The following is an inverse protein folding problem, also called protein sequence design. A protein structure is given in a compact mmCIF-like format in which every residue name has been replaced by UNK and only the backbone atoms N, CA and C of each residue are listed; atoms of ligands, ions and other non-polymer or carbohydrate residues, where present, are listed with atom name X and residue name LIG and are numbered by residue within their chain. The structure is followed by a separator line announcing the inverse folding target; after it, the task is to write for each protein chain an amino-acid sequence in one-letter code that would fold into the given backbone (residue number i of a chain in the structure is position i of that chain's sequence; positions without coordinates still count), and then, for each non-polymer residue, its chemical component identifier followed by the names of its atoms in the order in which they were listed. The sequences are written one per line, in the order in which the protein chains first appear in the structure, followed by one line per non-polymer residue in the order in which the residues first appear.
data_IF_001849527433
#
_entry.id   IF_001849527433
#
_cell.length_a   1.000
_cell.length_b   1.000
_cell.length_c   1.000
_cell.angle_alpha   90.00
_cell.angle_beta   90.00
_cell.angle_gamma   90.00
#
_symmetry.space_group_name_H-M   'P 1'
#
loop_
_entity.id
_entity.type
_entity.pdbx_description
1 polymer ?
#
# COMPACT_ATOMS: atom_id res chain seq x y z
N UNK A 1 -7.47 53.60 47.22
CA UNK A 1 -8.53 54.25 46.13
C UNK A 1 -8.41 53.65 44.58
N UNK A 2 -10.00 53.29 44.46
CA UNK A 2 -10.21 52.55 43.03
C UNK A 2 -9.22 52.60 41.94
N UNK A 3 -9.63 51.17 41.33
CA UNK A 3 -9.55 50.13 40.54
C UNK A 3 -9.69 51.39 38.93
N UNK A 4 -8.45 50.77 38.43
CA UNK A 4 -8.86 51.15 36.93
C UNK A 4 -8.20 49.75 36.10
N UNK A 5 -8.88 48.85 35.63
CA UNK A 5 -8.30 47.44 34.94
C UNK A 5 -8.58 47.99 33.20
N UNK A 6 -7.65 48.32 32.37
CA UNK A 6 -7.81 47.73 30.97
C UNK A 6 -7.18 47.17 30.24
N UNK A 7 -8.26 45.64 30.19
CA UNK A 7 -8.68 44.92 29.39
C UNK A 7 -7.84 44.71 27.92
N UNK A 8 -7.33 43.28 28.38
CA UNK A 8 -7.27 42.42 27.20
C UNK A 8 -7.89 42.63 25.80
N UNK A 9 -6.86 43.54 24.92
CA UNK A 9 -7.41 43.53 23.29
C UNK A 9 -7.91 41.87 23.02
N UNK A 10 -9.08 41.92 23.12
CA UNK A 10 -9.21 40.17 22.42
C UNK A 10 -9.95 40.64 21.24
N UNK A 11 -9.13 40.74 20.22
CA UNK A 11 -9.29 40.81 19.03
C UNK A 11 -10.24 40.09 18.52
N UNK A 12 -11.73 39.99 18.04
CA UNK A 12 -12.72 39.67 17.75
C UNK A 12 -12.73 40.10 16.18
N UNK A 13 -12.38 39.26 15.39
CA UNK A 13 -12.70 38.74 14.15
C UNK A 13 -13.81 37.48 13.98
N UNK A 14 -15.27 37.59 14.77
CA UNK A 14 -15.95 36.61 14.22
C UNK A 14 -16.27 36.94 13.12
N UNK A 15 -16.58 36.48 11.48
CA UNK A 15 -17.70 36.57 11.07
C UNK A 15 -17.94 36.47 9.53
N UNK A 16 -16.72 36.19 8.84
CA UNK A 16 -16.53 35.53 7.65
C UNK A 16 -15.93 34.18 7.57
N UNK A 17 -16.64 33.15 7.40
CA UNK A 17 -16.40 32.25 6.94
C UNK A 17 -16.06 32.11 5.23
N UNK A 18 -14.88 32.62 5.00
CA UNK A 18 -13.94 33.03 3.69
C UNK A 18 -14.19 31.33 3.34
N UNK A 19 -14.94 30.89 1.98
CA UNK A 19 -14.78 29.64 1.69
C UNK A 19 -13.42 30.48 0.55
N UNK A 20 -12.04 29.97 1.53
CA UNK A 20 -11.06 30.08 0.81
C UNK A 20 -10.51 28.73 0.26
N UNK A 21 -9.70 28.83 -1.13
CA UNK A 21 -10.07 27.89 -2.31
C UNK A 21 -9.33 26.73 -1.87
N UNK A 22 -9.62 25.55 -2.55
CA UNK A 22 -8.92 24.27 -2.84
C UNK A 22 -7.33 24.03 -2.62
N UNK A 23 -6.40 23.90 -2.11
CA UNK A 23 -4.87 23.58 -2.38
C UNK A 23 -4.81 22.40 -3.50
N UNK A 24 -4.10 23.08 -4.66
CA UNK A 24 -3.25 21.82 -5.02
C UNK A 24 -2.28 21.45 -3.96
N UNK A 25 -1.61 20.32 -4.44
CA UNK A 25 -0.80 19.24 -3.85
C UNK A 25 0.45 19.73 -4.75
N UNK A 26 1.58 18.93 -4.40
CA UNK A 26 3.17 19.66 -5.35
C UNK A 26 2.95 18.80 -6.76
N UNK A 27 3.79 19.22 -7.43
CA UNK A 27 3.81 18.86 -8.70
C UNK A 27 4.27 17.48 -9.38
N UNK A 28 4.93 16.80 -7.89
CA UNK A 28 5.16 15.34 -7.91
C UNK A 28 3.92 14.61 -7.79
N UNK A 29 3.29 15.12 -6.85
CA UNK A 29 1.81 14.36 -6.74
C UNK A 29 0.71 14.31 -7.70
N UNK A 30 0.24 15.73 -8.54
CA UNK A 30 -0.26 15.53 -9.94
C UNK A 30 0.24 14.76 -10.66
N UNK A 31 2.18 14.47 -11.41
CA UNK A 31 2.62 13.62 -11.96
C UNK A 31 2.28 12.10 -11.36
N UNK A 32 2.15 11.97 -10.52
CA UNK A 32 2.10 10.51 -9.94
C UNK A 32 0.81 10.19 -9.78
N UNK A 33 0.18 11.07 -10.11
CA UNK A 33 -1.54 10.67 -9.97
C UNK A 33 -1.77 10.39 -11.44
N UNK A 34 -1.01 11.57 -12.21
CA UNK A 34 -1.30 10.97 -14.10
C UNK A 34 -0.69 9.98 -14.38
N UNK A 35 0.67 9.60 -13.97
CA UNK A 35 0.88 7.99 -14.53
C UNK A 35 0.59 7.01 -13.85
N UNK A 36 0.03 6.67 -12.36
CA UNK A 36 -0.98 5.69 -11.81
C UNK A 36 -2.23 5.93 -11.86
N UNK A 37 -2.85 6.99 -12.42
CA UNK A 37 -4.50 6.55 -13.51
C UNK A 37 -3.95 5.93 -14.47
N UNK A 38 -3.23 6.47 -15.26
CA UNK A 38 -3.00 5.95 -16.63
C UNK A 38 -3.22 4.43 -16.58
N UNK A 39 -1.80 3.96 -15.82
CA UNK A 39 -1.60 2.48 -15.44
C UNK A 39 -2.59 1.67 -15.00
N UNK A 40 -3.41 2.69 -14.20
CA UNK A 40 -4.50 1.25 -13.52
C UNK A 40 -5.82 1.54 -14.82
N UNK A 41 -5.97 2.31 -15.19
CA UNK A 41 -6.89 2.54 -16.15
C UNK A 41 -6.39 1.06 -17.48
N UNK A 42 -5.13 1.49 -18.03
CA UNK A 42 -4.72 0.79 -18.77
C UNK A 42 -5.01 -1.19 -18.01
N UNK A 43 -4.87 -1.34 -16.76
CA UNK A 43 -4.78 -2.50 -16.46
C UNK A 43 -6.17 -3.11 -16.16
N UNK A 44 -7.15 -2.14 -15.84
CA UNK A 44 -8.57 -2.26 -15.89
C UNK A 44 -9.36 -2.61 -17.23
N UNK A 45 -8.68 -1.80 -18.49
CA UNK A 45 -9.20 -2.11 -19.34
C UNK A 45 -8.40 -3.70 -19.76
N UNK A 46 -7.34 -4.04 -19.80
CA UNK A 46 -6.91 -5.42 -19.83
C UNK A 46 -7.35 -6.46 -18.88
N UNK A 47 -7.93 -6.38 -17.51
CA UNK A 47 -8.78 -6.98 -17.04
C UNK A 47 -9.78 -7.19 -17.48
N UNK A 48 -10.45 -6.27 -18.17
CA UNK A 48 -11.94 -6.33 -18.58
C UNK A 48 -11.67 -7.69 -19.85
N UNK A 49 -11.07 -7.41 -20.55
CA UNK A 49 -10.74 -7.71 -21.72
C UNK A 49 -10.62 -9.77 -21.34
N UNK A 50 -9.40 -9.83 -20.26
CA UNK A 50 -9.46 -11.09 -19.96
C UNK A 50 -10.24 -11.90 -18.91
N UNK A 51 -11.34 -10.84 -18.29
CA UNK A 51 -12.50 -11.66 -17.45
C UNK A 51 -13.48 -12.01 -19.17
N UNK A 52 -13.62 -11.53 -20.21
CA UNK A 52 -14.50 -11.83 -21.21
C UNK A 52 -13.86 -13.02 -21.88
N UNK A 53 -12.75 -13.20 -22.11
CA UNK A 53 -11.74 -14.52 -22.23
C UNK A 53 -12.22 -15.35 -21.20
N UNK A 54 -12.31 -14.98 -20.21
CA UNK A 54 -12.61 -16.55 -19.11
C UNK A 54 -14.19 -16.84 -19.39
N UNK A 55 -15.16 -16.17 -18.97
CA UNK A 55 -16.31 -16.15 -19.13
C UNK A 55 -16.24 -17.36 -20.81
N UNK A 56 -15.58 -17.48 -21.48
CA UNK A 56 -15.86 -17.40 -22.82
C UNK A 56 -15.58 -18.90 -23.36
N UNK A 57 -14.37 -19.68 -21.92
CA UNK A 57 -13.87 -20.65 -21.67
C UNK A 57 -14.70 -21.93 -22.27
N UNK A 58 -14.50 -22.92 -22.60
CA UNK A 58 -15.43 -24.09 -22.42
C UNK A 58 -15.10 -24.79 -21.27
N UNK A 59 -15.84 -24.57 -20.15
CA UNK A 59 -15.54 -25.12 -18.71
C UNK A 59 -16.25 -26.63 -19.15
N UNK A 60 -15.86 -27.51 -18.07
CA UNK A 60 -16.50 -28.54 -17.97
C UNK A 60 -17.82 -28.39 -17.31
N UNK A 61 -18.88 -29.60 -17.47
CA UNK A 61 -19.56 -29.64 -17.09
C UNK A 61 -20.37 -29.47 -15.67
N UNK A 62 -20.98 -28.69 -14.87
CA UNK A 62 -20.53 -27.90 -13.65
C UNK A 62 -19.45 -27.97 -12.82
N UNK A 63 -18.53 -27.64 -13.75
CA UNK A 63 -16.99 -26.94 -13.48
C UNK A 63 -16.72 -25.90 -13.31
N UNK A 64 -17.39 -24.65 -13.65
CA UNK A 64 -17.05 -23.48 -13.82
C UNK A 64 -17.41 -22.69 -12.52
N UNK A 65 -16.42 -21.62 -12.02
CA UNK A 65 -16.00 -21.28 -10.76
C UNK A 65 -16.59 -19.96 -10.73
N UNK A 66 -18.20 -20.04 -10.43
CA UNK A 66 -18.90 -18.50 -10.23
C UNK A 66 -18.53 -18.06 -9.13
N UNK A 67 -18.04 -18.46 -8.16
CA UNK A 67 -17.37 -17.62 -7.06
C UNK A 67 -16.39 -16.49 -7.26
N UNK A 68 -15.37 -17.67 -7.94
CA UNK A 68 -13.94 -16.65 -8.70
C UNK A 68 -14.15 -15.66 -9.38
N UNK A 69 -15.06 -15.62 -10.34
CA UNK A 69 -15.62 -15.00 -11.59
C UNK A 69 -16.39 -13.33 -10.64
N UNK A 70 -17.50 -13.82 -10.04
CA UNK A 70 -18.22 -12.93 -9.14
C UNK A 70 -17.08 -12.11 -8.53
N UNK A 71 -16.50 -12.51 -7.42
CA UNK A 71 -15.02 -12.03 -6.91
C UNK A 71 -14.10 -11.13 -7.46
N UNK A 72 -14.06 -11.71 -9.11
CA UNK A 72 -13.36 -10.77 -9.85
C UNK A 72 -14.10 -9.41 -10.25
N UNK A 73 -15.47 -9.58 -10.48
CA UNK A 73 -16.20 -8.81 -11.21
C UNK A 73 -16.07 -7.66 -9.56
N UNK A 74 -16.55 -8.07 -8.87
CA UNK A 74 -16.75 -7.08 -7.49
C UNK A 74 -14.98 -6.91 -7.17
N UNK A 75 -14.16 -7.29 -7.35
CA UNK A 75 -12.57 -6.30 -7.41
C UNK A 75 -12.57 -5.36 -8.29
N UNK A 76 -12.27 -5.30 -9.40
CA UNK A 76 -12.39 -4.67 -10.38
C UNK A 76 -13.72 -3.70 -9.92
N UNK A 77 -15.01 -4.04 -9.66
CA UNK A 77 -15.70 -2.86 -9.55
C UNK A 77 -15.00 -2.14 -8.08
N UNK A 78 -14.58 -2.59 -7.30
CA UNK A 78 -14.10 -1.79 -5.91
C UNK A 78 -12.30 -1.08 -6.59
N UNK A 79 -12.25 -1.21 -7.55
CA UNK A 79 -11.01 -0.75 -7.85
C UNK A 79 -11.51 0.72 -8.87
N UNK A 80 -11.98 0.57 -9.92
CA UNK A 80 -13.40 1.55 -10.49
C UNK A 80 -13.73 2.77 -8.90
N UNK A 81 -14.80 2.41 -7.55
CA UNK A 81 -14.94 3.16 -6.73
C UNK A 81 -14.02 4.08 -6.39
N UNK A 82 -12.74 3.25 -6.47
CA UNK A 82 -11.64 3.32 -5.47
C UNK A 82 -10.55 4.99 -6.40
N UNK A 83 -11.00 4.60 -7.67
CA UNK A 83 -10.03 6.13 -8.83
C UNK A 83 -10.36 6.95 -8.17
N UNK A 84 -12.12 7.64 -7.96
CA UNK A 84 -12.02 8.98 -7.95
C UNK A 84 -11.49 9.73 -6.69
N UNK A 85 -11.47 8.74 -5.35
CA UNK A 85 -11.17 8.86 -4.21
C UNK A 85 -9.47 9.59 -4.71
N UNK A 86 -8.43 8.37 -5.09
CA UNK A 86 -7.33 8.64 -5.42
C UNK A 86 -6.61 9.83 -6.28
N UNK A 87 -7.79 9.99 -7.31
CA UNK A 87 -7.55 11.46 -8.04
C UNK A 87 -7.48 12.29 -6.92
N UNK A 88 -8.75 12.71 -5.98
CA UNK A 88 -8.86 13.73 -5.05
C UNK A 88 -7.58 13.69 -4.11
N UNK A 89 -7.66 12.65 -3.53
CA UNK A 89 -6.39 12.63 -2.47
C UNK A 89 -5.12 13.09 -3.07
N UNK A 90 -4.66 12.80 -4.29
CA UNK A 90 -3.35 13.02 -4.73
C UNK A 90 -3.08 14.52 -5.31
N UNK A 91 -4.62 15.23 -5.93
CA UNK A 91 -4.21 16.30 -6.61
C UNK A 91 -4.67 17.36 -5.13
N UNK A 92 -5.13 16.80 -4.24
CA UNK A 92 -5.35 18.09 -3.19
C UNK A 92 -4.77 17.77 -1.82
N UNK A 93 -4.70 18.95 -1.66
CA UNK A 93 -4.37 18.67 -0.26
C UNK A 93 -5.18 18.29 0.98
N UNK A 94 -4.81 17.47 1.70
CA UNK A 94 -5.94 16.56 2.61
C UNK A 94 -5.56 17.09 3.89
N UNK A 95 -4.65 17.43 4.44
CA UNK A 95 -4.24 17.77 6.09
C UNK A 95 -3.47 16.75 6.21
N UNK A 96 -3.32 15.50 5.66
CA UNK A 96 -2.08 14.27 6.26
C UNK A 96 -0.73 14.94 5.92
N UNK A 97 -0.46 14.87 6.84
CA UNK A 97 1.20 14.96 6.84
C UNK A 97 2.26 14.25 5.90
N UNK A 98 2.38 13.35 5.78
CA UNK A 98 2.57 12.67 4.58
C UNK A 98 2.36 12.82 3.21
N UNK A 99 1.25 12.99 2.87
CA UNK A 99 0.08 13.05 1.88
C UNK A 99 0.74 14.39 1.28
N UNK A 100 0.61 15.21 1.66
CA UNK A 100 0.80 16.82 1.40
C UNK A 100 2.09 16.89 0.98
N UNK A 101 3.18 15.99 1.48
CA UNK A 101 4.53 16.00 1.53
C UNK A 101 5.09 17.18 2.71
N UNK A 102 4.14 17.97 3.74
CA UNK A 102 4.79 18.35 4.51
C UNK A 102 5.61 17.73 5.12
N UNK A 103 6.96 18.79 5.28
CA UNK A 103 8.35 18.17 6.48
C UNK A 103 8.01 18.86 7.83
N UNK A 104 8.06 18.08 8.53
CA UNK A 104 7.92 19.13 10.36
C UNK A 104 9.05 19.39 10.30
N UNK A 105 9.35 21.03 10.96
CA UNK A 105 10.36 21.74 11.03
C UNK A 105 9.98 22.86 10.35
N UNK A 106 9.24 22.96 8.56
CA UNK A 106 8.94 23.83 8.65
C UNK A 106 8.20 25.18 8.66
N UNK A 107 8.17 26.44 8.91
CA UNK A 107 7.13 26.89 8.68
C UNK A 107 5.73 26.81 9.25
N UNK A 108 4.52 27.16 9.69
CA UNK A 108 3.37 26.26 9.92
C UNK A 108 2.53 26.27 8.71
N UNK A 109 2.18 24.69 8.33
CA UNK A 109 1.47 24.73 7.49
C UNK A 109 0.09 25.56 6.71
N UNK A 110 0.11 25.81 5.83
CA UNK A 110 -0.89 26.78 5.27
C UNK A 110 -2.65 26.29 6.24
N UNK A 111 -2.51 26.82 7.65
CA UNK A 111 -3.37 26.65 8.68
C UNK A 111 -4.33 26.63 8.30
N UNK A 112 -5.46 26.81 7.08
CA UNK A 112 -6.93 26.93 6.33
C UNK A 112 -7.12 25.38 6.52
N UNK A 113 -6.82 24.29 6.25
CA UNK A 113 -7.36 22.63 6.05
C UNK A 113 -6.88 22.60 7.46
N UNK A 114 -5.92 23.00 8.47
CA UNK A 114 -5.52 22.30 9.28
C UNK A 114 -6.57 22.80 10.23
N UNK A 115 -7.15 24.29 10.16
CA UNK A 115 -7.99 24.83 11.29
C UNK A 115 -9.50 23.99 11.00
N UNK A 116 -9.83 23.70 9.91
CA UNK A 116 -10.95 23.00 9.45
C UNK A 116 -11.46 22.09 10.23
N UNK A 117 -10.17 21.26 10.17
CA UNK A 117 -10.12 19.86 11.27
C UNK A 117 -9.50 20.12 12.39
N UNK A 118 -9.25 21.21 12.77
CA UNK A 118 -8.90 22.27 14.38
C UNK A 118 -10.96 22.10 15.18
N UNK A 119 -11.35 22.80 14.33
CA UNK A 119 -13.15 23.24 14.75
C UNK A 119 -13.81 22.28 15.19
N UNK A 120 -14.28 20.86 14.76
CA UNK A 120 -14.80 19.71 15.18
C UNK A 120 -14.65 19.17 16.43
N UNK A 121 -15.04 19.53 17.72
CA UNK A 121 -14.44 18.97 19.05
C UNK A 121 -14.60 16.92 19.29
N UNK A 122 -15.62 16.22 17.78
CA UNK A 122 -15.25 15.15 18.15
C UNK A 122 -14.03 14.73 18.05
N UNK A 123 -13.98 13.55 18.63
CA UNK A 123 -12.46 12.27 18.46
C UNK A 123 -11.08 12.87 18.60
N UNK A 124 -10.16 13.65 19.15
CA UNK A 124 -8.81 13.94 18.89
C UNK A 124 -8.43 12.38 18.70
N UNK A 125 -8.29 11.22 19.13
CA UNK A 125 -7.15 10.43 18.57
C UNK A 125 -7.54 9.93 16.85
N UNK A 126 -8.80 10.16 16.12
CA UNK A 126 -8.94 10.17 14.99
C UNK A 126 -8.26 11.29 14.25
N UNK A 127 -8.13 12.52 15.03
CA UNK A 127 -7.80 13.55 14.28
C UNK A 127 -6.57 13.13 14.13
N UNK A 128 -5.65 12.42 15.15
CA UNK A 128 -4.16 12.67 15.19
C UNK A 128 -4.20 11.74 14.50
N UNK A 129 -4.83 10.19 13.85
CA UNK A 129 -4.47 9.23 13.30
C UNK A 129 -4.58 9.60 11.79
N UNK A 130 -6.18 10.67 11.27
CA UNK A 130 -5.72 11.01 10.16
C UNK A 130 -4.51 11.90 9.78
N UNK A 131 -4.08 12.63 10.64
CA UNK A 131 -2.95 13.99 10.80
C UNK A 131 -1.43 13.19 10.21
N UNK A 132 -1.35 12.17 10.97
CA UNK A 132 0.22 11.65 11.31
C UNK A 132 -0.04 10.19 10.89
N UNK A 133 -0.94 9.49 10.46
CA UNK A 133 -1.01 8.09 9.40
C UNK A 133 -0.30 8.23 8.11
N UNK A 134 -0.39 7.36 7.83
CA UNK A 134 0.33 7.17 6.46
C UNK A 134 -0.12 7.97 5.84
N UNK A 135 0.94 8.04 4.09
CA UNK A 135 0.24 8.79 3.12
C UNK A 135 -1.12 8.33 2.18
N UNK A 136 -2.24 8.72 2.30
CA UNK A 136 -3.45 8.41 2.15
C UNK A 136 -3.62 7.79 0.70
N UNK A 137 -3.27 9.14 -0.60
CA UNK A 137 -3.23 8.56 -1.59
C UNK A 137 -2.24 7.32 -2.22
N UNK A 138 -1.46 7.50 -1.68
CA UNK A 138 -0.56 5.78 -2.04
C UNK A 138 -1.35 4.94 -1.22
N UNK A 139 -2.23 5.13 -0.21
CA UNK A 139 -2.64 3.88 0.57
C UNK A 139 -3.80 3.67 -0.36
N UNK A 140 -4.83 4.48 -0.83
CA UNK A 140 -6.13 4.17 -1.83
C UNK A 140 -5.50 3.90 -3.36
N UNK A 141 -4.24 4.06 -3.72
CA UNK A 141 -3.44 3.32 -4.52
C UNK A 141 -3.37 1.75 -4.38
N UNK A 142 -2.12 1.68 -3.13
CA UNK A 142 -2.08 0.11 -2.76
C UNK A 142 -3.70 -0.63 -3.03
N UNK A 143 -4.70 -0.27 -1.83
CA UNK A 143 -5.86 -0.51 -2.08
C UNK A 143 -6.63 -1.19 -3.66
N UNK A 144 -6.30 -0.59 -4.71
CA UNK A 144 -7.11 -0.45 -5.70
C UNK A 144 -5.92 -1.35 -6.31
N UNK A 145 -4.82 -1.05 -6.47
CA UNK A 145 -3.70 -2.23 -6.67
C UNK A 145 -3.92 -3.30 -6.52
N UNK A 146 -4.27 -4.02 -5.09
CA UNK A 146 -4.27 -5.31 -4.77
C UNK A 146 -6.22 -5.71 -5.42
N UNK A 147 -7.05 -4.61 -5.40
CA UNK A 147 -8.03 -4.95 -6.18
C UNK A 147 -7.61 -5.11 -7.40
N UNK A 148 -7.43 -5.34 -7.79
CA UNK A 148 -6.60 -5.89 -9.64
C UNK A 148 -5.82 -6.79 -9.64
N UNK A 149 -4.99 -7.25 -8.87
CA UNK A 149 -3.73 -7.76 -8.46
C UNK A 149 -4.14 -9.30 -8.00
N UNK A 150 -5.18 -9.39 -7.06
CA UNK A 150 -5.79 -10.80 -6.11
C UNK A 150 -7.32 -11.25 -7.18
N UNK A 151 -7.78 -10.76 -8.02
CA UNK A 151 -8.67 -11.72 -9.15
C UNK A 151 -7.80 -12.44 -9.83
N UNK A 152 -6.95 -12.02 -10.43
CA UNK A 152 -5.92 -12.72 -11.26
C UNK A 152 -5.48 -13.96 -11.23
N UNK A 153 -4.55 -13.99 -9.54
CA UNK A 153 -4.52 -15.23 -9.06
C UNK A 153 -5.89 -15.92 -8.82
N UNK A 154 -7.02 -15.68 -8.21
CA UNK A 154 -7.74 -16.49 -7.85
C UNK A 154 -8.95 -17.13 -9.01
N UNK A 155 -8.56 -16.51 -10.26
CA UNK A 155 -9.12 -17.38 -11.65
C UNK A 155 -7.74 -18.13 -11.75
N UNK A 156 -6.68 -17.78 -11.91
CA UNK A 156 -5.24 -18.45 -12.20
C UNK A 156 -5.24 -19.79 -11.62
N UNK A 157 -5.57 -19.64 -10.46
CA UNK A 157 -5.63 -21.17 -9.43
C UNK A 157 -6.63 -22.17 -10.15
N UNK A 158 -7.72 -21.45 -10.41
CA UNK A 158 -9.20 -22.29 -11.23
C UNK A 158 -8.97 -22.69 -12.57
N UNK A 159 -7.90 -22.12 -13.21
CA UNK A 159 -7.28 -22.55 -15.05
C UNK A 159 -6.45 -23.53 -14.32
N UNK A 160 -5.48 -23.68 -13.80
CA UNK A 160 -4.95 -24.93 -13.59
C UNK A 160 -5.56 -26.29 -12.92
N UNK A 161 -6.61 -26.21 -12.08
CA UNK A 161 -7.03 -26.33 -11.50
C UNK A 161 -8.15 -27.60 -12.47
N UNK A 162 -8.75 -27.02 -13.19
CA UNK A 162 -9.70 -27.28 -14.64
C UNK A 162 -8.72 -27.56 -15.77
N UNK A 163 -7.19 -28.03 -15.76
CA UNK A 163 -6.32 -28.03 -17.04
C UNK A 163 -5.92 -27.17 -17.91
N UNK A 164 -6.96 -25.91 -17.71
CA UNK A 164 -6.58 -24.90 -18.78
C UNK A 164 -5.35 -24.28 -18.91
N UNK A 165 -4.56 -24.78 -17.66
CA UNK A 165 -2.84 -24.22 -17.27
C UNK A 165 -2.00 -25.23 -17.02
N UNK A 166 -0.81 -25.38 -17.42
CA UNK A 166 0.26 -26.87 -16.84
C UNK A 166 0.05 -26.46 -15.30
N UNK A 167 0.23 -27.76 -15.06
CA UNK A 167 0.99 -27.94 -13.55
C UNK A 167 1.99 -27.50 -13.15
N UNK A 168 3.23 -27.26 -14.14
CA UNK A 168 4.13 -26.28 -13.79
C UNK A 168 4.01 -24.68 -13.47
N UNK A 169 2.67 -24.06 -13.61
CA UNK A 169 1.92 -22.64 -13.39
C UNK A 169 2.00 -22.58 -11.86
N UNK A 170 1.41 -23.89 -10.80
CA UNK A 170 1.59 -23.54 -9.91
C UNK A 170 2.82 -23.18 -9.19
N UNK A 171 3.93 -23.26 -9.59
CA UNK A 171 5.57 -22.81 -9.15
C UNK A 171 5.85 -21.00 -9.07
N UNK A 172 4.96 -21.01 -10.18
CA UNK A 172 5.55 -19.72 -10.97
C UNK A 172 4.74 -18.80 -10.16
N UNK A 173 5.88 -17.44 -9.96
CA UNK A 173 5.25 -16.29 -9.36
C UNK A 173 5.84 -15.12 -10.20
N UNK A 174 5.36 -14.11 -10.32
CA UNK A 174 5.74 -12.87 -11.04
C UNK A 174 6.86 -12.32 -10.58
N UNK A 175 7.74 -12.60 -9.37
CA UNK A 175 9.25 -12.75 -8.83
C UNK A 175 10.17 -13.43 -9.29
N UNK A 176 10.08 -14.48 -9.94
CA UNK A 176 10.51 -15.09 -10.92
C UNK A 176 11.88 -14.73 -11.47
N UNK A 177 11.55 -13.63 -11.98
CA UNK A 177 12.70 -13.34 -12.15
C UNK A 177 14.15 -13.01 -11.72
N UNK A 178 13.86 -12.53 -10.24
CA UNK A 178 14.96 -12.72 -8.82
C UNK A 178 15.82 -13.36 -9.16
N UNK A 179 15.05 -14.68 -9.04
CA UNK A 179 15.85 -16.05 -8.48
C UNK A 179 15.50 -16.61 -9.79
N UNK A 180 16.54 -16.94 -10.80
CA UNK A 180 16.28 -18.36 -11.92
C UNK A 180 15.56 -19.75 -11.45
N UNK A 181 14.79 -20.16 -12.19
CA UNK A 181 14.33 -21.13 -12.12
C UNK A 181 14.98 -22.40 -11.71
N UNK A 182 16.47 -22.53 -12.37
CA UNK A 182 17.36 -23.37 -12.23
C UNK A 182 18.15 -23.62 -10.49
N UNK A 183 17.90 -22.46 -9.79
CA UNK A 183 18.21 -22.21 -8.64
C UNK A 183 17.42 -23.17 -7.27
N UNK A 184 15.94 -22.79 -7.87
CA UNK A 184 14.88 -23.56 -6.81
C UNK A 184 14.99 -24.97 -7.21
N UNK A 185 15.33 -25.71 -8.33
CA UNK A 185 15.72 -26.93 -7.97
C UNK A 185 16.45 -27.32 -7.72
N UNK A 186 17.64 -26.71 -6.95
CA UNK A 186 18.65 -27.10 -6.14
C UNK A 186 18.18 -27.37 -4.55
N UNK A 187 17.32 -26.08 -3.94
CA UNK A 187 16.49 -26.35 -2.82
C UNK A 187 15.77 -27.08 -3.03
N UNK A 188 14.84 -27.54 -3.98
CA UNK A 188 13.58 -28.71 -4.13
C UNK A 188 14.65 -29.72 -3.95
N UNK A 189 15.78 -30.48 -4.47
CA UNK A 189 16.31 -31.47 -4.45
C UNK A 189 16.88 -31.50 -2.94
N UNK A 190 16.60 -30.69 -2.04
CA UNK A 190 17.07 -31.04 -0.43
C UNK A 190 15.98 -31.29 0.15
N UNK A 191 14.96 -31.35 -0.23
CA UNK A 191 13.34 -31.64 0.11
C UNK A 191 13.17 -33.02 -0.77
N UNK A 192 14.40 -33.81 -0.69
CA UNK A 192 14.38 -35.11 -2.02
C UNK A 192 13.24 -36.29 -1.21
N UNK A 193 12.33 -36.15 -1.43
CA UNK A 193 11.25 -36.96 -1.44
C UNK A 193 10.27 -36.77 -2.65
N UNK A 194 10.30 -35.91 -3.57
CA UNK A 194 9.67 -35.52 -5.00
C UNK A 194 10.36 -36.16 -6.19
N UNK A 195 9.55 -37.19 -6.52
CA UNK A 195 10.48 -37.32 -7.58
C UNK A 195 10.35 -36.17 -8.84
N UNK A 196 11.35 -35.90 -9.41
CA UNK A 196 11.47 -34.84 -10.57
C UNK A 196 10.31 -35.10 -11.52
N UNK A 197 10.12 -36.48 -11.99
CA UNK A 197 9.22 -36.39 -13.12
C UNK A 197 7.75 -36.49 -12.74
N UNK A 198 7.65 -36.66 -11.08
CA UNK A 198 5.82 -36.37 -10.40
C UNK A 198 5.71 -34.82 -10.59
N UNK A 199 6.75 -34.39 -9.97
CA UNK A 199 6.31 -32.49 -9.88
C UNK A 199 6.24 -32.00 -11.55
N UNK A 200 7.04 -32.39 -12.50
CA UNK A 200 7.23 -32.12 -13.79
C UNK A 200 5.86 -33.11 -14.73
N UNK A 201 5.00 -33.79 -13.93
CA UNK A 201 4.56 -34.59 -14.58
C UNK A 201 4.64 -34.37 -16.15
N UNK A 202 5.11 -35.90 -16.18
CA UNK A 202 4.83 -36.56 -17.66
C UNK A 202 4.42 -35.53 -19.05
N UNK A 203 5.08 -35.26 -19.50
CA UNK A 203 4.17 -34.22 -20.94
C UNK A 203 3.09 -34.66 -21.33
N UNK A 204 1.56 -34.95 -20.97
CA UNK A 204 0.20 -35.73 -21.08
C UNK A 204 0.31 -35.11 -22.51
N UNK A 205 0.73 -35.67 -23.74
CA UNK A 205 0.47 -36.01 -24.94
C UNK A 205 -1.09 -35.36 -25.24
N UNK A 206 -2.06 -35.75 -24.24
CA UNK A 206 -3.46 -35.71 -24.56
C UNK A 206 -3.72 -34.59 -25.26
N UNK A 207 -4.80 -34.35 -26.71
CA UNK A 207 -4.98 -33.37 -27.23
C UNK A 207 -5.61 -31.76 -25.84
N UNK A 208 -4.28 -31.17 -25.50
CA UNK A 208 -5.46 -29.95 -24.66
C UNK A 208 -6.37 -29.26 -25.89
N UNK A 209 -8.06 -29.55 -24.87
CA UNK A 209 -8.69 -28.87 -25.68
C UNK A 209 -8.41 -27.29 -25.74
N UNK A 210 -8.55 -26.78 -26.59
CA UNK A 210 -8.54 -25.08 -26.56
C UNK A 210 -7.53 -24.14 -25.63
N UNK A 211 -6.19 -24.22 -26.04
CA UNK A 211 -5.54 -23.65 -25.57
C UNK A 211 -5.35 -22.36 -26.43
N UNK A 212 -6.18 -21.37 -26.17
CA UNK A 212 -5.82 -20.23 -27.33
C UNK A 212 -4.58 -19.69 -26.79
N UNK A 213 -3.73 -19.16 -28.01
CA UNK A 213 -2.50 -18.83 -27.56
C UNK A 213 -2.31 -17.49 -27.21
N UNK A 214 -2.99 -16.69 -27.21
CA UNK A 214 -3.37 -15.64 -26.36
C UNK A 214 -2.83 -15.67 -24.78
N UNK A 215 -3.75 -16.81 -24.14
CA UNK A 215 -3.20 -17.26 -22.29
C UNK A 215 -2.29 -17.51 -22.27
N UNK A 216 -1.54 -18.53 -23.65
CA UNK A 216 0.13 -18.64 -23.11
C UNK A 216 0.84 -17.41 -23.60
N UNK A 217 0.76 -16.30 -24.47
CA UNK A 217 1.17 -15.50 -24.39
C UNK A 217 1.21 -14.42 -22.79
N UNK A 218 -0.01 -14.40 -22.25
CA UNK A 218 -0.05 -13.37 -21.37
C UNK A 218 0.54 -14.43 -19.74
N UNK A 219 0.86 -15.47 -19.97
CA UNK A 219 1.54 -16.39 -19.04
C UNK A 219 2.93 -16.78 -19.18
N UNK A 220 3.47 -15.62 -20.61
CA UNK A 220 4.85 -15.68 -20.92
C UNK A 220 5.52 -14.29 -20.43
N UNK A 221 4.68 -13.54 -20.05
CA UNK A 221 5.01 -12.17 -19.27
C UNK A 221 5.90 -12.29 -17.83
N UNK A 222 7.47 -11.77 -18.30
CA UNK A 222 7.91 -11.88 -17.00
C UNK A 222 7.91 -11.24 -15.74
N UNK A 223 7.05 -9.73 -15.78
CA UNK A 223 6.23 -9.32 -15.15
C UNK A 223 4.92 -8.67 -15.09
N UNK A 224 4.22 -8.85 -13.85
CA UNK A 224 2.78 -8.87 -14.24
C UNK A 224 2.71 -6.78 -13.89
N UNK A 225 1.82 -6.56 -14.89
CA UNK A 225 1.56 -4.89 -15.04
C UNK A 225 0.96 -4.31 -13.36
N UNK A 226 -0.02 -5.64 -12.90
CA UNK A 226 -0.62 -5.61 -12.12
C UNK A 226 0.35 -5.41 -10.64
N UNK A 227 1.39 -6.46 -11.21
CA UNK A 227 2.23 -6.43 -9.40
C UNK A 227 3.51 -4.82 -9.63
N UNK A 228 3.53 -4.72 -10.75
CA UNK A 228 4.47 -3.41 -11.23
C UNK A 228 3.62 -2.73 -10.61
N UNK A 229 1.91 -2.25 -10.75
CA UNK A 229 1.39 -0.89 -9.96
C UNK A 229 1.16 -1.21 -8.30
N UNK A 230 1.25 -2.26 -7.92
CA UNK A 230 1.48 -2.58 -6.77
C UNK A 230 2.58 -2.86 -6.28
N UNK A 231 3.84 -2.97 -7.23
CA UNK A 231 5.14 -2.26 -6.25
C UNK A 231 5.03 -1.22 -6.32
N UNK A 232 4.86 0.14 -7.33
CA UNK A 232 4.91 1.37 -7.54
C UNK A 232 4.21 1.96 -6.24
N UNK A 233 2.38 1.45 -6.51
CA UNK A 233 2.16 1.94 -4.75
C UNK A 233 2.69 1.67 -3.33
N UNK A 234 3.35 0.69 -3.28
CA UNK A 234 4.03 0.72 -2.23
C UNK A 234 5.80 1.17 -1.95
N UNK A 235 5.85 1.49 -3.17
CA UNK A 235 7.64 2.13 -3.55
C UNK A 235 7.18 3.78 -2.97
N UNK A 236 6.14 4.37 -3.60
CA UNK A 236 5.96 5.51 -3.43
C UNK A 236 5.36 6.17 -1.47
N UNK A 237 4.51 4.69 -1.12
CA UNK A 237 4.35 4.47 0.35
C UNK A 237 5.51 4.88 1.24
N UNK A 238 6.38 4.05 1.18
CA UNK A 238 7.61 3.62 1.85
C UNK A 238 8.56 5.35 1.26
N UNK A 239 8.42 5.98 0.11
CA UNK A 239 9.05 7.57 0.47
C UNK A 239 8.38 8.33 0.88
N UNK A 240 7.13 8.23 0.72
CA UNK A 240 6.51 9.62 1.01
C UNK A 240 5.96 9.69 2.80
N UNK A 241 6.09 8.12 3.25
CA UNK A 241 5.61 8.11 4.75
C UNK A 241 7.08 8.95 5.62
N UNK A 242 8.26 8.52 5.73
CA UNK A 242 9.55 8.77 6.00
C UNK A 242 10.34 9.72 5.50
N UNK A 243 9.71 10.57 4.83
CA UNK A 243 9.93 12.21 4.02
C UNK A 243 9.92 13.13 5.09
N UNK A 244 8.75 13.38 6.13
CA UNK A 244 8.17 13.98 6.86
C UNK A 244 8.97 14.50 8.07
N UNK A 245 10.05 13.85 8.18
CA UNK A 245 10.86 13.95 9.00
C UNK A 245 12.60 14.16 8.42
N UNK A 246 12.25 14.38 7.07
CA UNK A 246 14.19 14.81 6.19
C UNK A 246 14.50 16.15 6.75
N UNK A 247 13.41 17.04 7.00
CA UNK A 247 14.05 18.34 7.79
C UNK A 247 14.31 18.58 9.43
N UNK A 248 13.51 17.47 9.90
CA UNK A 248 14.61 17.64 11.51
C UNK A 248 15.35 16.81 11.53
N UNK A 249 15.68 15.59 10.78
CA UNK A 249 16.99 14.60 11.06
C UNK A 249 16.75 13.35 10.13
N UNK A 250 18.05 14.33 8.98
CA UNK A 250 17.90 13.29 7.65
C UNK A 250 18.53 11.92 8.39
N UNK A 251 19.05 11.77 9.42
CA UNK A 251 20.09 10.01 9.78
C UNK A 251 18.27 9.57 9.84
N UNK A 252 17.31 9.72 10.94
CA UNK A 252 16.78 9.17 11.47
C UNK A 252 15.18 9.09 10.26
N UNK A 253 15.07 10.01 9.43
CA UNK A 253 14.54 9.48 7.78
C UNK A 253 15.08 8.92 7.11
N UNK A 254 16.44 9.04 6.95
CA UNK A 254 17.26 7.84 6.32
C UNK A 254 17.18 6.21 6.26
N UNK A 255 17.09 5.99 8.36
CA UNK A 255 16.76 4.84 8.39
C UNK A 255 15.55 4.14 8.40
N UNK A 256 14.17 5.07 8.56
CA UNK A 256 13.23 4.87 8.05
C UNK A 256 12.46 4.63 6.95
N UNK A 257 13.08 5.21 6.29
CA UNK A 257 13.19 4.72 4.52
C UNK A 257 13.56 3.39 4.12
N UNK A 258 15.32 3.06 4.47
CA UNK A 258 15.55 1.87 4.98
C UNK A 258 14.77 0.74 5.32
N UNK A 259 14.11 1.07 6.34
CA UNK A 259 13.27 0.16 7.11
C UNK A 259 11.52 0.09 6.51
N UNK A 260 11.08 0.85 5.73
CA UNK A 260 10.47 0.95 5.02
C UNK A 260 10.48 0.29 3.44
N UNK A 261 11.58 0.51 3.13
CA UNK A 261 11.85 -0.54 1.84
C UNK A 261 11.97 -2.11 1.91
N UNK A 262 12.42 -1.80 3.20
CA UNK A 262 12.47 -3.67 3.91
C UNK A 262 10.98 -4.38 4.01
N UNK A 263 10.39 -3.32 4.09
CA UNK A 263 8.75 -3.92 4.09
C UNK A 263 7.68 -3.93 3.28
N UNK A 264 8.74 -3.10 1.96
CA UNK A 264 8.12 -3.41 0.33
C UNK A 264 8.73 -4.87 0.44
N UNK A 265 10.12 -5.12 0.20
CA UNK A 265 10.64 -6.57 -0.18
C UNK A 265 9.57 -7.60 0.41
N UNK A 266 9.59 -7.47 1.93
CA UNK A 266 9.06 -8.37 2.98
C UNK A 266 7.51 -8.67 2.29
N UNK A 267 6.56 -7.63 1.35
CA UNK A 267 5.57 -7.47 1.63
C UNK A 267 5.52 -8.04 -0.19
N UNK A 268 6.02 -7.86 -0.84
CA UNK A 268 6.43 -8.29 -2.07
C UNK A 268 6.37 -10.54 -2.40
N UNK A 269 7.39 -10.20 -1.12
CA UNK A 269 7.95 -12.13 -0.77
C UNK A 269 6.75 -12.49 -0.26
N UNK A 270 5.96 -12.15 0.98
CA UNK A 270 4.69 -12.94 1.17
C UNK A 270 3.64 -12.90 0.03
N UNK A 271 3.51 -12.21 -0.72
CA UNK A 271 2.50 -12.01 -1.58
C UNK A 271 2.88 -12.70 -2.81
N UNK A 272 4.38 -13.07 -2.97
CA UNK A 272 4.57 -14.01 -4.04
C UNK A 272 4.51 -15.85 -3.37
N UNK A 273 4.67 -15.98 -2.05
CA UNK A 273 4.49 -16.86 -1.10
C UNK A 273 2.99 -17.15 -0.89
N UNK A 274 2.51 -16.07 -0.84
CA UNK A 274 0.52 -16.29 -0.61
C UNK A 274 0.77 -17.20 -2.34
N UNK A 275 0.27 -16.40 -3.39
CA UNK A 275 0.36 -16.86 -4.81
C UNK A 275 0.70 -18.52 -4.72
N UNK A 276 1.74 -19.07 -4.21
CA UNK A 276 2.37 -20.40 -4.56
C UNK A 276 1.18 -21.01 -3.68
N UNK A 277 0.78 -20.50 -2.48
CA UNK A 277 0.63 -21.79 -1.57
C UNK A 277 -1.21 -21.49 -1.63
N UNK A 278 -1.69 -20.36 -2.18
CA UNK A 278 -3.30 -20.18 -2.72
C UNK A 278 -3.19 -21.61 -4.04
N UNK A 279 -2.55 -21.30 -5.37
CA UNK A 279 -2.25 -22.29 -6.24
C UNK A 279 -2.53 -23.60 -5.68
N UNK A 280 -1.44 -24.30 -4.93
CA UNK A 280 -1.53 -25.42 -4.27
C UNK A 280 -2.73 -26.03 -3.46
N UNK A 281 -3.22 -25.02 -2.67
CA UNK A 281 -4.83 -25.08 -2.03
C UNK A 281 -5.34 -25.25 -2.83
N UNK A 282 -5.77 -24.89 -4.11
CA UNK A 282 -6.99 -24.49 -5.11
C UNK A 282 -6.72 -26.25 -6.06
N UNK A 283 -5.49 -26.67 -6.36
CA UNK A 283 -5.24 -27.95 -7.33
C UNK A 283 -5.33 -28.77 -6.50
N UNK A 284 -5.68 -29.18 -5.58
CA UNK A 284 -5.37 -30.11 -4.55
C UNK A 284 -3.93 -30.40 -3.66
N UNK A 285 -4.11 -30.73 -2.01
CA UNK A 285 -3.02 -30.62 -1.56
C UNK A 285 -2.20 -32.03 -1.74
N UNK A 286 -3.01 -32.93 -1.44
CA UNK A 286 -2.44 -34.09 -1.95
C UNK A 286 -1.89 -34.83 -3.50
N UNK A 287 -2.49 -34.15 -4.09
CA UNK A 287 -1.61 -34.32 -5.26
C UNK A 287 -0.39 -34.08 -5.90
N UNK A 288 -0.47 -32.70 -5.13
CA UNK A 288 0.78 -31.85 -5.16
C UNK A 288 1.75 -31.61 -3.91
N UNK A 289 1.63 -32.66 -2.46
CA UNK A 289 2.09 -32.48 -1.55
C UNK A 289 2.13 -33.60 -0.71
N UNK A 290 2.36 -35.05 -1.47
CA UNK A 290 1.95 -36.46 -0.95
C UNK A 290 2.21 -36.46 0.41
N UNK A 291 3.78 -35.78 0.69
CA UNK A 291 4.09 -36.05 2.05
C UNK A 291 3.90 -34.91 3.22
N UNK A 292 3.57 -34.28 3.01
CA UNK A 292 3.10 -32.61 3.80
C UNK A 292 2.02 -32.14 3.94
N UNK A 293 1.20 -32.74 3.52
CA UNK A 293 -0.52 -32.41 3.35
C UNK A 293 -0.94 -31.88 4.76
N UNK A 294 -0.78 -32.44 5.71
CA UNK A 294 -1.09 -32.68 7.48
C UNK A 294 -0.26 -31.05 7.45
N UNK A 295 0.61 -30.42 6.89
CA UNK A 295 1.32 -29.82 7.22
C UNK A 295 0.83 -28.38 6.94
N UNK A 296 -0.28 -28.11 6.16
CA UNK A 296 -0.66 -27.08 5.36
C UNK A 296 -2.13 -26.71 6.29
N UNK A 297 -2.20 -25.17 6.22
CA UNK A 297 -3.23 -24.71 7.08
C UNK A 297 -4.65 -24.56 6.19
N UNK A 298 -5.51 -24.57 6.86
CA UNK A 298 -6.87 -24.24 5.96
C UNK A 298 -6.69 -23.21 5.11
N UNK A 299 -7.37 -23.43 3.81
CA UNK A 299 -7.41 -22.24 2.72
C UNK A 299 -7.78 -20.68 3.21
N UNK A 300 -8.85 -21.07 4.15
CA UNK A 300 -9.62 -19.97 4.59
C UNK A 300 -8.54 -19.06 6.11
N UNK A 301 -7.91 -19.78 6.24
CA UNK A 301 -7.12 -19.09 7.12
C UNK A 301 -5.60 -18.65 6.92
N UNK A 302 -5.01 -19.59 5.61
CA UNK A 302 -4.03 -19.17 4.62
C UNK A 302 -4.53 -17.40 4.37
N UNK A 303 -5.38 -16.93 3.52
CA UNK A 303 -6.27 -15.94 3.33
C UNK A 303 -6.28 -14.93 4.30
N UNK A 304 -6.65 -15.84 5.72
CA UNK A 304 -6.76 -14.63 6.40
C UNK A 304 -5.91 -14.02 7.03
N UNK A 305 -4.65 -14.78 7.32
CA UNK A 305 -3.41 -14.47 7.78
C UNK A 305 -2.59 -13.83 6.92
N UNK A 306 -2.60 -13.78 5.30
CA UNK A 306 -2.07 -13.24 4.75
C UNK A 306 -2.51 -11.51 4.80
N UNK A 307 -3.82 -11.66 4.62
CA UNK A 307 -4.32 -10.19 5.39
C UNK A 307 -4.49 -9.38 6.66
N UNK A 308 -4.28 -10.09 7.51
CA UNK A 308 -3.65 -10.08 9.00
C UNK A 308 -1.73 -9.45 8.78
N UNK A 309 -1.38 -10.48 8.05
CA UNK A 309 0.17 -10.02 8.16
C UNK A 309 0.68 -8.66 7.39
N UNK A 310 -0.51 -9.11 6.32
CA UNK A 310 -0.01 -7.60 5.45
C UNK A 310 -0.89 -6.31 5.97
N UNK A 311 -1.80 -6.31 7.04
CA UNK A 311 -1.94 -4.88 7.81
C UNK A 311 -0.96 -5.01 8.87
N UNK A 312 -0.58 -6.29 9.66
CA UNK A 312 0.37 -5.40 10.40
C UNK A 312 1.71 -4.97 10.03
N UNK A 313 2.01 -5.13 9.28
CA UNK A 313 3.66 -5.13 8.43
C UNK A 313 3.21 -3.36 7.79
N UNK A 314 1.81 -3.14 7.61
CA UNK A 314 1.30 -1.48 7.21
C UNK A 314 1.48 -0.60 8.23
N UNK A 315 0.76 -1.19 9.47
CA UNK A 315 0.16 -0.72 10.59
C UNK A 315 2.06 -0.46 11.27
N UNK A 316 2.94 -1.57 11.10
CA UNK A 316 4.69 -1.20 12.00
C UNK A 316 5.26 -0.19 11.91
N UNK A 317 5.15 0.23 10.52
CA UNK A 317 5.58 1.79 9.81
C UNK A 317 5.27 3.09 10.95
N UNK A 318 3.89 3.07 11.29
CA UNK A 318 3.32 4.18 12.42
C UNK A 318 4.19 3.98 13.94
N UNK A 319 4.34 2.94 14.27
CA UNK A 319 4.91 2.64 15.58
C UNK A 319 6.44 3.66 15.23
N UNK A 320 7.51 3.66 14.05
CA UNK A 320 8.56 4.41 13.90
C UNK A 320 7.83 6.00 13.89
N UNK A 321 6.92 6.24 13.26
CA UNK A 321 6.52 7.49 12.61
C UNK A 321 6.03 7.92 14.13
N UNK A 322 5.71 7.69 15.03
CA UNK A 322 5.24 7.88 16.02
C UNK A 322 6.30 8.13 17.36
N UNK A 323 6.88 7.24 17.08
CA UNK A 323 8.45 7.30 18.03
C UNK A 323 9.27 8.86 17.38
N UNK A 324 9.32 9.15 16.58
CA UNK A 324 9.65 10.40 15.80
C UNK A 324 9.37 11.43 15.75
N UNK A 325 7.86 11.46 16.36
CA UNK A 325 7.22 12.31 16.51
C UNK A 325 7.16 12.79 17.84
N UNK A 326 7.12 11.72 18.57
CA UNK A 326 7.12 11.75 20.11
C UNK A 326 9.13 12.98 20.16
N UNK A 327 9.89 12.53 19.62
CA UNK A 327 11.02 13.10 19.73
C UNK A 327 11.61 14.14 19.56
N UNK A 328 10.37 14.38 18.37
CA UNK A 328 10.52 15.68 17.70
C UNK A 328 9.81 16.78 19.08
N UNK A 329 8.71 16.30 19.42
CA UNK A 329 8.21 17.47 20.25
C UNK A 329 8.95 17.82 21.84
N UNK A 330 9.81 16.20 22.18
CA UNK A 330 10.47 16.58 23.64
C UNK A 330 11.34 17.37 23.48
N UNK A 331 11.98 17.50 22.03
CA UNK A 331 13.25 18.42 21.27
C UNK A 331 12.60 19.95 21.30
N UNK A 332 11.29 19.96 20.40
CA UNK A 332 10.66 21.55 21.08
C UNK A 332 10.90 21.97 22.47
N UNK A 333 10.01 21.18 23.12
CA UNK A 333 9.79 21.60 24.81
C UNK A 333 11.23 21.97 25.33
N UNK A 334 11.91 21.28 24.96
CA UNK A 334 13.46 21.45 25.79
C UNK A 334 14.10 22.81 24.96
N UNK A 335 13.61 23.16 24.16
CA UNK A 335 14.50 24.62 23.75
C UNK A 335 13.14 25.53 23.74
N UNK A 336 12.41 25.57 23.57
CA UNK A 336 11.14 26.57 24.40
C UNK A 336 11.56 26.51 25.89
N UNK A 337 12.03 25.52 26.59
CA UNK A 337 12.55 25.82 28.28
C UNK A 337 13.45 26.70 28.15
N UNK A 338 14.68 26.69 27.22
CA UNK A 338 16.04 27.07 27.53
C UNK A 338 15.62 28.83 27.13
N UNK A 339 14.72 28.54 26.27
CA UNK A 339 13.95 30.19 25.58
C UNK A 339 13.66 30.99 26.68
N UNK A 340 12.95 30.23 27.53
CA UNK A 340 12.25 31.09 28.48
C UNK A 340 13.00 31.19 29.36
N UNK A 341 13.76 30.44 30.34
CA UNK A 341 14.66 30.67 30.84
C UNK A 341 15.86 31.66 30.64
N UNK A 342 16.23 32.13 29.12
CA UNK A 342 17.19 32.89 28.50
C UNK A 342 16.67 34.30 28.44
N UNK A 343 15.04 34.15 28.37
CA UNK A 343 14.69 35.35 28.43
C UNK A 343 14.11 35.64 30.39
N UNK A 344 13.86 35.16 31.52
CA UNK A 344 13.91 35.27 32.26
C UNK A 344 15.51 35.54 32.85
N UNK A 345 16.60 35.11 32.57
CA UNK A 345 17.29 35.98 32.98
C UNK A 345 18.42 37.25 32.78
N UNK A 346 17.82 37.58 31.31
CA UNK A 346 18.15 39.23 30.64
C UNK A 346 16.72 40.30 30.08
N UNK A 347 16.00 40.35 30.96
CA UNK A 347 14.87 41.34 30.52
C UNK A 347 15.10 42.42 30.27
N UNK A 348 16.65 42.75 30.52
CA UNK A 348 16.87 44.29 30.07
C UNK A 348 17.13 44.55 28.76
N UNK A 349 17.89 43.46 28.19
CA UNK A 349 18.19 43.37 26.58
C UNK A 349 17.35 43.14 25.74
N UNK A 350 16.00 43.12 25.70
CA UNK A 350 15.05 43.49 24.93
C UNK A 350 14.50 44.88 24.78
N UNK A 351 14.20 44.82 26.02
CA UNK A 351 13.76 46.56 26.41
C UNK A 351 14.36 47.48 25.38
N UNK A 352 15.64 47.40 25.52
CA UNK A 352 16.04 49.05 24.66
C UNK A 352 16.02 49.12 23.45
N UNK A 353 15.64 47.72 22.83
CA UNK A 353 15.76 47.54 21.16
C UNK A 353 14.26 48.04 20.74
N UNK A 354 13.62 49.01 21.44
CA UNK A 354 12.36 49.54 20.37
C UNK A 354 12.60 51.29 21.41
N UNK A 355 13.89 51.45 21.42
CA UNK A 355 14.04 52.89 21.90
C UNK A 355 15.53 53.13 21.30
N UNK A 356 15.94 52.79 20.13
CA UNK A 356 16.68 53.34 18.83
C UNK A 356 16.17 53.45 17.49
#
# INVERSE_FOLDING_TARGET
MVTSTQRLVKGRHDGVASCQRPSVNSQWSVWYCVFALSLQIYIMATSIQRFTRYVSLPWPPQGQPYFELNAYVAFIGAAVVLMPFFVILALMKVGNYANDGHKIGNEEPDMVVYQNLRKKKYCRWLKSLWKHGGPLAPLIHLAASMCLLLPKLLVEAQLIKHGFLSKGAIWRTDLDFLIPHKDRLVMLRFLSTLNATEVWGQVDDSPRPYLRSEIQGEEHAVLSTELINYAIALLVFAVRYPAVFWNTNKCYGFLFSCYMLFTVSQQLLVFAGFTILYKVHICGTRDVLLRFSSLLLNVKLTVLLFFVYSILLAVSASVLYFYGLQKYKEWVDSRLQCQLIRWKKNPDVCGALHLI
#
